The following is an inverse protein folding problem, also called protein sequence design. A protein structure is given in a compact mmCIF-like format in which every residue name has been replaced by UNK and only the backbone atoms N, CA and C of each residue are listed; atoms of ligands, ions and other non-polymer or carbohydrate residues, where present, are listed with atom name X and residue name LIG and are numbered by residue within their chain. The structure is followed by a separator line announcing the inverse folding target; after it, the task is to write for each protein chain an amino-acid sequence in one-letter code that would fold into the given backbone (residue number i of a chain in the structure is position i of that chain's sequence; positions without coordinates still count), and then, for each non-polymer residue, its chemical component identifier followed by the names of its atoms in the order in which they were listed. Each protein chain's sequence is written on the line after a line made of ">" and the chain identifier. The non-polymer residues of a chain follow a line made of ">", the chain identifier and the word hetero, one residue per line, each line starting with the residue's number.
data_IF_293252270601
#
_entry.id   IF_293252270601
#
_cell.length_a   1.000
_cell.length_b   1.000
_cell.length_c   1.000
_cell.angle_alpha   90.00
_cell.angle_beta   90.00
_cell.angle_gamma   90.00
#
_symmetry.space_group_name_H-M   'P 1'
#
loop_
_entity.id
_entity.type
_entity.pdbx_description
1 polymer ?
#
# COMPACT_ATOMS: atom_id res chain seq x y z
N UNK A 1 -17.30 -17.63 18.88
CA UNK A 1 -16.26 -18.35 17.89
C UNK A 1 -16.08 -17.41 16.49
N UNK A 2 -15.05 -16.85 15.66
CA UNK A 2 -15.31 -15.92 14.35
C UNK A 2 -15.62 -16.55 13.28
N UNK A 3 -16.61 -15.64 12.74
CA UNK A 3 -17.06 -16.49 11.15
C UNK A 3 -15.93 -16.56 10.01
N UNK A 4 -14.97 -17.62 10.17
CA UNK A 4 -14.17 -17.32 9.09
C UNK A 4 -14.26 -17.75 7.76
N UNK A 5 -15.88 -17.68 7.52
CA UNK A 5 -16.41 -18.22 6.33
C UNK A 5 -17.37 -17.69 5.69
N UNK A 6 -17.00 -16.36 5.59
CA UNK A 6 -17.96 -15.48 4.72
C UNK A 6 -17.72 -14.55 3.17
N UNK A 7 -16.64 -14.53 2.87
CA UNK A 7 -16.32 -13.85 1.58
C UNK A 7 -15.53 -14.67 0.56
N UNK A 8 -15.21 -15.89 0.71
CA UNK A 8 -14.83 -16.69 -0.55
C UNK A 8 -15.85 -16.56 -2.00
N UNK A 9 -17.40 -16.90 -1.35
CA UNK A 9 -18.17 -16.78 -2.47
C UNK A 9 -18.60 -15.58 -3.49
N UNK A 10 -17.76 -14.51 -3.54
CA UNK A 10 -18.36 -13.83 -4.06
C UNK A 10 -17.31 -13.73 -5.72
N UNK A 11 -16.26 -14.59 -5.85
CA UNK A 11 -14.88 -15.13 -6.71
C UNK A 11 -15.50 -16.12 -6.86
N UNK A 12 -16.46 -16.99 -6.25
CA UNK A 12 -16.46 -18.06 -6.44
C UNK A 12 -17.31 -18.22 -8.52
N UNK A 13 -16.34 -18.68 -9.41
CA UNK A 13 -16.60 -19.08 -10.95
C UNK A 13 -15.88 -17.82 -11.79
N UNK A 14 -15.79 -16.71 -11.14
CA UNK A 14 -14.71 -16.03 -12.08
C UNK A 14 -13.68 -16.27 -12.49
N UNK A 15 -13.39 -15.73 -13.93
CA UNK A 15 -12.01 -15.31 -14.18
C UNK A 15 -10.93 -15.28 -13.27
N UNK A 16 -9.45 -16.04 -13.29
CA UNK A 16 -8.49 -15.26 -12.67
C UNK A 16 -8.19 -13.75 -13.19
N UNK A 17 -7.80 -12.98 -12.49
CA UNK A 17 -7.42 -11.55 -12.44
C UNK A 17 -8.88 -10.94 -12.84
N UNK A 18 -10.28 -11.33 -12.30
CA UNK A 18 -11.31 -10.89 -12.21
C UNK A 18 -11.02 -9.84 -11.17
N UNK A 19 -11.14 -8.30 -10.56
CA UNK A 19 -10.91 -7.61 -10.18
C UNK A 19 -12.06 -7.46 -8.95
N UNK A 20 -12.00 -7.83 -7.99
CA UNK A 20 -13.74 -7.44 -6.73
C UNK A 20 -12.57 -7.58 -5.42
N UNK A 21 -13.22 -6.64 -4.56
CA UNK A 21 -13.01 -6.40 -3.21
C UNK A 21 -13.56 -7.29 -2.42
N UNK A 22 -12.89 -7.70 -1.75
CA UNK A 22 -13.09 -9.14 -0.57
C UNK A 22 -12.33 -8.45 0.56
N UNK A 23 -13.17 -7.55 1.22
CA UNK A 23 -12.41 -6.97 2.21
C UNK A 23 -13.88 -6.37 2.99
N UNK A 24 -13.44 -5.28 4.46
CA UNK A 24 -14.83 -4.30 5.00
C UNK A 24 -14.83 -3.43 3.90
N UNK A 25 -16.22 -3.42 3.08
CA UNK A 25 -16.68 -2.05 2.45
C UNK A 25 -16.56 -0.46 3.59
N UNK A 26 -16.05 -0.06 3.60
CA UNK A 26 -15.82 1.62 4.18
C UNK A 26 -16.42 2.37 3.59
N UNK A 27 -17.47 3.15 4.30
CA UNK A 27 -17.92 4.50 3.57
C UNK A 27 -16.82 5.66 2.92
N UNK A 28 -16.02 5.23 3.33
CA UNK A 28 -14.71 6.62 3.04
C UNK A 28 -14.02 6.60 1.53
N UNK A 29 -13.93 7.52 1.35
CA UNK A 29 -12.98 7.93 -0.12
C UNK A 29 -11.60 7.21 -0.50
N UNK A 30 -11.22 6.52 -1.16
CA UNK A 30 -10.12 6.06 -1.34
C UNK A 30 -9.03 7.12 -1.82
N UNK A 31 -8.00 7.50 -1.12
CA UNK A 31 -7.20 8.45 -0.47
C UNK A 31 -6.03 7.84 -1.25
N UNK A 32 -5.38 9.03 -1.78
CA UNK A 32 -3.94 8.28 -2.68
C UNK A 32 -3.23 10.14 -2.09
N UNK A 33 -2.51 9.45 -1.59
CA UNK A 33 -1.30 10.27 -1.08
C UNK A 33 0.39 10.33 -1.58
N UNK A 34 1.18 11.54 -2.42
CA UNK A 34 2.58 11.30 -2.88
C UNK A 34 3.40 11.83 -1.94
N UNK A 35 4.27 11.12 -2.15
CA UNK A 35 5.45 11.77 -1.22
C UNK A 35 6.93 11.60 -1.70
N UNK A 36 7.09 12.63 -2.88
CA UNK A 36 8.29 12.32 -3.73
C UNK A 36 9.38 12.87 -2.88
N UNK A 37 10.77 12.35 -2.75
CA UNK A 37 11.94 13.21 -2.35
C UNK A 37 13.13 13.25 -3.00
N UNK A 38 14.00 13.54 -2.92
CA UNK A 38 15.80 13.47 -3.31
C UNK A 38 16.21 13.95 -1.90
N UNK A 39 17.76 13.87 -1.78
CA UNK A 39 18.19 14.28 -0.75
C UNK A 39 18.18 15.49 -0.06
N UNK A 40 17.97 16.35 -0.84
CA UNK A 40 17.61 18.16 -0.56
C UNK A 40 16.35 18.11 -0.28
N UNK A 41 15.35 17.92 -1.38
CA UNK A 41 13.71 18.23 -0.65
C UNK A 41 13.03 16.79 -0.63
N UNK A 42 11.71 17.20 -0.19
CA UNK A 42 10.49 16.15 0.03
C UNK A 42 9.00 17.20 -0.45
N UNK A 43 8.26 16.82 -1.26
CA UNK A 43 7.23 16.96 -1.45
C UNK A 43 5.89 16.08 -0.95
N UNK A 44 4.98 16.20 -0.15
CA UNK A 44 4.11 15.41 0.08
C UNK A 44 2.71 16.24 -0.25
N UNK A 45 2.08 15.25 -1.30
CA UNK A 45 0.31 16.31 -1.81
C UNK A 45 -0.07 14.76 -1.99
N UNK A 46 -1.74 15.10 -1.84
CA UNK A 46 -2.62 14.20 -2.27
C UNK A 46 -3.26 14.36 -3.83
N UNK A 47 -3.98 13.31 -4.14
CA UNK A 47 -4.33 13.14 -5.37
C UNK A 47 -5.76 12.48 -5.86
N UNK A 48 -6.20 13.44 -6.62
CA UNK A 48 -7.52 12.92 -6.76
C UNK A 48 -7.06 11.86 -7.90
N UNK A 49 -6.45 12.04 -8.74
CA UNK A 49 -6.51 10.87 -10.37
C UNK A 49 -5.21 10.42 -9.70
N UNK A 50 -5.05 9.33 -10.80
CA UNK A 50 -3.95 8.39 -11.39
C UNK A 50 -3.16 9.37 -12.15
N UNK A 51 -4.10 10.24 -13.49
CA UNK A 51 -3.17 10.85 -14.21
C UNK A 51 -2.38 12.20 -13.46
N UNK A 52 -2.59 12.85 -12.28
CA UNK A 52 -1.78 13.33 -11.36
C UNK A 52 -0.29 12.99 -10.58
N UNK A 53 -0.05 11.66 -10.97
CA UNK A 53 1.14 11.04 -10.27
C UNK A 53 1.80 11.30 -11.45
N UNK A 54 1.44 11.34 -12.21
CA UNK A 54 2.80 11.41 -13.57
C UNK A 54 3.38 12.27 -13.82
N UNK A 55 3.59 13.28 -13.32
CA UNK A 55 3.88 14.55 -13.08
C UNK A 55 5.16 15.05 -12.43
N UNK A 56 5.48 14.05 -11.84
CA UNK A 56 6.36 13.98 -10.40
C UNK A 56 7.46 12.63 -10.99
N UNK A 57 7.72 12.11 -11.81
CA UNK A 57 8.44 11.32 -12.52
C UNK A 57 9.80 11.51 -13.02
N UNK A 58 9.71 13.10 -13.68
CA UNK A 58 11.24 13.68 -14.61
C UNK A 58 11.99 13.62 -13.49
N UNK A 59 11.83 13.87 -12.22
CA UNK A 59 13.53 13.95 -11.59
C UNK A 59 13.70 13.05 -10.76
N UNK A 60 15.46 12.39 -10.40
CA UNK A 60 16.06 11.14 -9.79
C UNK A 60 15.11 11.32 -8.20
N UNK A 61 14.07 11.15 -8.08
CA UNK A 61 13.33 10.90 -6.65
C UNK A 61 12.80 9.80 -6.38
N UNK A 62 13.06 9.34 -5.04
CA UNK A 62 12.00 8.44 -4.74
C UNK A 62 10.90 8.88 -4.43
N UNK A 63 9.82 8.20 -4.67
CA UNK A 63 8.12 8.51 -5.13
C UNK A 63 7.74 7.39 -4.00
N UNK A 64 6.92 7.78 -2.99
CA UNK A 64 5.87 7.09 -2.40
C UNK A 64 4.80 6.84 -2.80
N UNK A 65 4.00 6.07 -3.01
CA UNK A 65 2.45 6.18 -3.44
C UNK A 65 1.66 5.60 -2.19
N UNK A 66 0.92 6.28 -1.79
CA UNK A 66 0.20 5.44 -0.01
C UNK A 66 -1.02 5.65 -0.76
N UNK A 67 -1.83 4.18 -0.57
CA UNK A 67 -3.46 4.44 -0.87
C UNK A 67 -4.00 3.61 -0.08
N UNK A 68 -4.88 4.64 0.44
CA UNK A 68 -5.54 4.11 1.80
C UNK A 68 -6.86 4.26 1.30
N UNK A 69 -7.73 3.00 1.79
CA UNK A 69 -9.09 2.51 1.16
C UNK A 69 -8.84 1.69 -0.15
N UNK A 70 -8.83 0.40 -0.63
CA UNK A 70 -8.78 -0.31 -1.64
C UNK A 70 -10.24 -0.91 -2.26
N UNK A 71 -11.28 -0.45 -1.76
CA UNK A 71 -12.61 -0.06 -2.36
C UNK A 71 -13.08 -0.10 -3.97
N UNK A 72 -12.00 0.97 -4.35
CA UNK A 72 -12.56 1.43 -5.48
C UNK A 72 -11.46 1.03 -6.26
N UNK A 73 -12.64 -0.15 -7.32
CA UNK A 73 -11.86 -0.63 -7.86
C UNK A 73 -11.11 0.01 -9.43
N UNK A 74 -11.77 0.45 -9.55
CA UNK A 74 -11.72 1.59 -11.14
C UNK A 74 -10.50 2.04 -11.19
N UNK A 75 -10.05 2.85 -9.43
CA UNK A 75 -8.69 3.47 -9.51
C UNK A 75 -7.72 2.48 -9.18
N UNK A 76 -8.02 1.38 -8.73
CA UNK A 76 -6.99 0.23 -8.96
C UNK A 76 -6.44 -0.37 -9.91
N UNK A 77 -7.51 -0.68 -10.65
CA UNK A 77 -7.20 -1.05 -12.20
C UNK A 77 -6.43 0.24 -12.87
N UNK A 78 -6.54 2.04 -13.12
CA UNK A 78 -6.12 2.66 -13.03
C UNK A 78 -4.47 2.44 -12.56
N UNK A 79 -4.67 2.30 -11.68
CA UNK A 79 -2.99 2.23 -10.99
C UNK A 79 -2.30 0.99 -12.05
N UNK A 80 -3.05 0.17 -11.71
CA UNK A 80 -2.45 -1.12 -12.18
C UNK A 80 -2.34 -0.83 -13.53
N UNK A 81 -3.02 -0.52 -14.87
CA UNK A 81 -2.49 -0.11 -15.84
C UNK A 81 -1.70 0.86 -16.25
N UNK A 82 -1.43 1.76 -15.19
CA UNK A 82 -0.64 2.70 -15.53
C UNK A 82 1.04 2.58 -14.64
N UNK A 83 0.92 1.35 -13.75
CA UNK A 83 2.35 0.63 -13.23
C UNK A 83 2.90 -0.03 -14.13
N UNK A 84 1.77 -1.07 -14.62
CA UNK A 84 2.03 -1.91 -15.21
C UNK A 84 2.32 -3.31 -14.39
N UNK A 85 1.33 -3.19 -14.05
CA UNK A 85 1.42 -4.48 -12.22
C UNK A 85 0.33 -5.55 -13.11
N UNK A 86 0.54 -6.63 -12.84
CA UNK A 86 -0.09 -7.71 -12.80
C UNK A 86 -1.36 -8.15 -12.46
N UNK A 87 -2.22 -8.25 -13.18
CA UNK A 87 -3.61 -8.47 -13.08
C UNK A 87 -4.10 -9.62 -12.16
N UNK A 88 -2.78 -10.51 -11.60
CA UNK A 88 -3.39 -11.60 -10.25
C UNK A 88 -3.08 -10.54 -9.17
N UNK A 89 -1.69 -9.78 -9.47
CA UNK A 89 -1.59 -9.05 -7.89
C UNK A 89 -2.63 -7.70 -7.73
N UNK A 90 -2.89 -7.08 -8.58
CA UNK A 90 -4.15 -6.22 -8.20
C UNK A 90 -5.35 -7.46 -7.40
N UNK A 91 -5.39 -8.47 -7.74
CA UNK A 91 -6.73 -8.96 -7.84
C UNK A 91 -6.53 -9.63 -6.14
N UNK A 92 -4.82 -9.75 -5.43
CA UNK A 92 -4.70 -9.52 -4.36
C UNK A 92 -4.53 -9.02 -3.35
N UNK A 93 -4.01 -7.64 -4.05
CA UNK A 93 -4.51 -5.86 -3.40
C UNK A 93 -5.57 -6.03 -2.91
N UNK A 94 -6.95 -6.24 -3.96
CA UNK A 94 -8.09 -6.17 -3.25
C UNK A 94 -8.50 -7.69 -2.43
N UNK A 95 -7.84 -8.38 -2.60
CA UNK A 95 -8.34 -9.16 -1.52
C UNK A 95 -7.36 -9.54 -0.10
N UNK A 96 -8.28 -9.22 0.55
CA UNK A 96 -7.44 -8.23 2.14
C UNK A 96 -7.09 -10.17 2.55
N UNK A 97 -7.89 -11.19 2.31
CA UNK A 97 -7.32 -12.46 2.71
C UNK A 97 -5.67 -13.48 2.31
N UNK A 98 -5.00 -12.49 2.03
CA UNK A 98 -3.92 -13.09 1.62
C UNK A 98 -2.83 -13.51 2.52
N UNK A 99 -2.25 -14.17 2.21
CA UNK A 99 -1.27 -14.65 3.60
C UNK A 99 0.09 -13.80 3.18
N UNK A 100 0.66 -13.43 4.21
CA UNK A 100 2.44 -12.83 3.76
C UNK A 100 2.43 -13.68 2.60
N UNK A 101 3.47 -12.81 2.17
CA UNK A 101 4.29 -13.41 0.87
C UNK A 101 5.04 -12.29 0.14
N UNK A 102 6.43 -12.68 -0.48
CA UNK A 102 7.23 -11.91 -1.52
C UNK A 102 6.77 -12.69 -2.48
N UNK A 103 6.78 -11.66 -3.47
CA UNK A 103 7.29 -12.18 -5.20
C UNK A 103 7.89 -11.61 -5.75
N UNK A 104 8.80 -11.92 -7.15
CA UNK A 104 9.29 -11.28 -7.66
C UNK A 104 8.68 -11.12 -9.17
N UNK A 105 8.29 -10.01 -9.70
CA UNK A 105 8.09 -9.87 -11.10
C UNK A 105 8.94 -9.57 -11.91
N UNK A 106 10.32 -8.96 -11.50
CA UNK A 106 11.39 -8.59 -12.29
C UNK A 106 11.36 -7.12 -12.24
N UNK A 107 10.37 -6.45 -12.79
CA UNK A 107 10.09 -4.99 -12.56
C UNK A 107 9.79 -4.24 -11.31
N UNK A 108 9.76 -5.30 -10.83
CA UNK A 108 8.96 -4.74 -9.19
C UNK A 108 9.04 -6.22 -8.45
N UNK A 109 8.81 -5.89 -6.84
CA UNK A 109 8.77 -6.91 -6.12
C UNK A 109 7.21 -6.45 -5.14
N UNK A 110 6.88 -8.05 -5.35
CA UNK A 110 5.11 -7.45 -4.40
C UNK A 110 5.68 -8.56 -3.11
N UNK A 111 4.80 -7.23 -2.21
CA UNK A 111 5.09 -7.77 -0.88
C UNK A 111 3.60 -7.60 0.05
N UNK A 112 3.37 -8.91 0.48
CA UNK A 112 1.93 -8.69 1.19
C UNK A 112 2.38 -9.30 3.00
N UNK A 113 2.02 -8.48 3.90
CA UNK A 113 2.30 -8.77 5.12
C UNK A 113 0.82 -7.83 6.20
N UNK A 114 0.72 -8.67 7.14
CA UNK A 114 -0.27 -8.33 8.20
C UNK A 114 0.06 -7.58 9.34
N UNK A 115 -0.97 -6.24 9.42
CA UNK A 115 -1.01 -5.51 10.55
C UNK A 115 -1.74 -5.76 11.76
N UNK A 116 -1.47 -5.66 12.37
CA UNK A 116 -2.23 -6.00 13.79
C UNK A 116 -2.35 -4.76 14.71
N UNK A 117 -3.39 -4.33 14.93
CA UNK A 117 -3.66 -3.17 16.19
C UNK A 117 -5.01 -3.42 17.29
N UNK A 118 -4.54 -2.64 18.07
CA UNK A 118 -6.06 -2.54 19.09
C UNK A 118 -6.68 -1.50 18.09
N UNK A 119 -7.87 -1.93 18.47
CA UNK A 119 -9.11 -1.69 17.92
C UNK A 119 -9.79 -0.91 18.99
N UNK A 120 -9.74 -1.06 19.89
CA UNK A 120 -10.66 -0.93 21.22
C UNK A 120 -9.84 -0.66 22.76
N UNK A 121 -10.22 -0.27 23.53
CA UNK A 121 -9.79 0.00 25.14
C UNK A 121 -10.14 -1.71 25.80
N UNK A 122 -10.71 -2.56 24.96
CA UNK A 122 -10.80 -3.93 25.55
C UNK A 122 -10.39 -4.36 25.08
N UNK A 123 -9.18 -4.28 24.28
CA UNK A 123 -7.77 -4.78 23.72
C UNK A 123 -8.07 -5.80 22.47
N UNK A 124 -9.55 -5.38 21.73
CA UNK A 124 -9.46 -6.60 20.86
C UNK A 124 -8.19 -5.77 19.43
N UNK A 125 -8.10 -7.34 19.13
CA UNK A 125 -6.73 -7.10 17.66
C UNK A 125 -7.76 -7.17 16.48
N UNK A 126 -7.10 -5.66 15.84
CA UNK A 126 -7.85 -6.25 14.13
C UNK A 126 -6.41 -6.40 13.31
N UNK A 127 -7.11 -7.48 12.62
CA UNK A 127 -6.18 -7.48 11.49
C UNK A 127 -6.22 -6.70 9.92
N UNK A 128 -5.03 -6.21 9.45
CA UNK A 128 -5.08 -5.55 8.07
C UNK A 128 -4.06 -5.69 7.16
N UNK A 129 -4.43 -5.86 6.34
CA UNK A 129 -3.62 -6.53 5.09
C UNK A 129 -2.94 -5.36 4.60
N UNK A 130 -1.70 -5.13 4.74
CA UNK A 130 -1.21 -4.06 4.09
C UNK A 130 0.50 -5.17 2.71
N UNK A 131 -0.42 -4.25 1.70
CA UNK A 131 0.22 -4.61 0.38
C UNK A 131 1.39 -3.87 -0.59
N UNK A 132 2.44 -4.28 -0.79
CA UNK A 132 3.74 -3.36 -0.68
C UNK A 132 3.85 -3.99 -2.20
N UNK A 133 3.92 -2.87 -3.30
CA UNK A 133 4.78 -2.64 -4.70
C UNK A 133 6.26 -2.00 -4.41
N UNK A 134 7.44 -2.73 -4.78
CA UNK A 134 8.47 -2.17 -4.81
C UNK A 134 9.51 -2.38 -5.79
N UNK A 135 9.06 -1.10 -6.69
CA UNK A 135 9.91 -0.91 -8.00
C UNK A 135 11.11 -0.18 -7.94
N UNK A 136 11.59 0.17 -8.98
CA UNK A 136 13.14 0.69 -8.47
C UNK A 136 13.45 2.60 -8.26
N UNK A 137 12.60 2.71 -8.93
CA UNK A 137 12.09 4.29 -7.90
C UNK A 137 10.94 4.65 -7.17
N UNK A 138 9.72 3.72 -7.52
CA UNK A 138 9.04 4.00 -6.56
C UNK A 138 8.73 3.03 -4.85
N UNK A 139 8.01 3.26 -4.34
CA UNK A 139 7.07 2.30 -3.39
C UNK A 139 5.57 2.74 -3.58
N UNK A 140 4.60 1.86 -3.56
CA UNK A 140 3.59 1.67 -3.57
C UNK A 140 3.24 1.41 -2.42
N UNK A 141 1.97 1.71 -1.54
CA UNK A 141 1.52 0.96 0.12
C UNK A 141 -0.28 1.05 -0.44
N UNK A 142 -0.61 0.26 -0.02
CA UNK A 142 -2.28 -0.26 -0.25
C UNK A 142 -2.72 -0.85 1.40
N UNK A 143 -3.54 0.33 2.26
CA UNK A 143 -4.18 -0.08 3.31
C UNK A 143 -5.63 -0.63 2.82
N UNK A 144 -6.47 -1.19 3.92
CA UNK A 144 -7.51 -1.12 3.75
C UNK A 144 -8.38 0.04 4.58
N UNK A 145 -8.25 0.68 5.28
CA UNK A 145 -7.90 2.11 6.19
C UNK A 145 -7.22 3.04 6.17
N UNK A 146 -7.36 4.42 6.17
CA UNK A 146 -6.61 5.77 7.07
C UNK A 146 -5.88 5.20 8.12
N UNK A 147 -5.03 4.87 8.38
CA UNK A 147 -4.24 4.85 9.35
C UNK A 147 -2.57 5.36 9.36
N UNK A 148 -2.39 5.33 10.66
CA UNK A 148 -1.39 6.47 11.31
C UNK A 148 0.16 5.35 11.51
N UNK A 149 0.17 4.39 10.89
CA UNK A 149 1.34 3.68 10.99
C UNK A 149 2.27 3.87 10.20
N UNK A 150 2.73 4.56 9.69
CA UNK A 150 3.43 5.21 8.64
C UNK A 150 3.88 6.72 8.72
N UNK A 151 3.03 7.18 9.96
CA UNK A 151 3.58 8.54 10.32
C UNK A 151 5.24 8.77 10.82
N UNK A 152 5.88 8.46 11.49
CA UNK A 152 7.09 7.94 12.02
C UNK A 152 8.09 8.55 10.35
N UNK A 153 7.70 7.74 9.48
CA UNK A 153 8.29 7.62 8.35
C UNK A 153 8.23 8.67 7.56
N UNK A 154 6.77 9.22 7.86
CA UNK A 154 6.85 10.19 6.56
C UNK A 154 7.71 11.25 7.51
N UNK A 155 7.35 12.06 8.67
CA UNK A 155 8.36 12.75 9.39
C UNK A 155 9.63 12.83 8.78
N UNK A 156 9.99 11.69 9.26
CA UNK A 156 11.72 11.46 8.82
C UNK A 156 11.58 11.94 7.58
N UNK A 157 11.20 11.10 6.79
CA UNK A 157 11.30 11.99 5.54
C UNK A 157 10.66 13.72 4.81
N UNK A 158 10.08 13.81 5.80
CA UNK A 158 9.88 15.41 5.45
C UNK A 158 10.79 16.52 6.13
N UNK A 159 11.48 15.74 7.49
CA UNK A 159 12.31 16.38 8.22
C UNK A 159 14.04 16.23 7.87
N UNK A 160 14.16 15.16 7.11
CA UNK A 160 15.45 14.81 5.84
C UNK A 160 16.08 14.35 7.51
N UNK A 161 15.35 13.59 8.57
CA UNK A 161 15.92 13.37 9.41
C UNK A 161 16.81 11.14 9.07
N UNK A 162 18.09 11.33 9.43
CA UNK A 162 18.89 10.13 9.42
C UNK A 162 19.30 10.03 7.67
N UNK A 163 19.46 8.90 7.34
CA UNK A 163 19.52 8.73 5.99
C UNK A 163 18.49 8.35 4.46
N UNK A 164 17.07 8.43 5.57
CA UNK A 164 16.19 7.76 4.52
C UNK A 164 16.08 8.74 3.32
N UNK A 165 16.44 10.01 3.10
CA UNK A 165 16.84 10.79 1.21
C UNK A 165 17.90 10.74 1.09
N UNK A 166 18.64 9.66 1.33
CA UNK A 166 20.70 9.35 0.92
C UNK A 166 19.96 7.81 0.37
N UNK A 167 18.82 7.20 0.14
CA UNK A 167 18.64 5.36 0.25
C UNK A 167 17.75 5.93 -0.51
N UNK A 168 17.66 4.52 -1.69
CA UNK A 168 16.32 4.16 -2.87
C UNK A 168 15.55 3.72 -2.21
N UNK A 169 14.61 3.31 -3.57
CA UNK A 169 13.35 3.04 -2.86
C UNK A 169 13.10 1.82 -2.31
N UNK A 170 14.08 0.76 -2.27
CA UNK A 170 14.62 -0.26 -1.46
C UNK A 170 14.40 -0.18 0.05
N UNK A 171 15.20 0.89 0.61
CA UNK A 171 15.20 1.23 2.11
C UNK A 171 14.31 1.56 2.51
N UNK A 172 13.53 2.54 1.70
CA UNK A 172 11.80 3.17 1.64
C UNK A 172 11.07 1.69 2.38
N UNK A 173 11.08 0.94 1.48
CA UNK A 173 9.99 -0.21 1.51
C UNK A 173 10.60 -1.04 3.37
N UNK A 174 12.11 -1.28 3.35
CA UNK A 174 12.58 -2.13 4.84
C UNK A 174 11.88 -0.72 5.52
N UNK A 175 12.05 0.65 5.75
CA UNK A 175 11.47 1.67 6.71
C UNK A 175 9.50 1.35 6.85
N UNK A 176 9.45 0.98 5.99
CA UNK A 176 7.76 0.37 6.06
C UNK A 176 7.25 -0.53 6.86
N UNK A 177 8.17 -1.81 6.32
CA UNK A 177 7.90 -2.82 6.76
C UNK A 177 8.37 -3.58 8.25
N UNK A 178 9.61 -2.45 8.48
CA UNK A 178 10.05 -1.94 9.75
C UNK A 178 8.96 -1.21 11.00
N UNK A 179 8.53 -0.73 10.48
CA UNK A 179 7.31 0.29 11.13
C UNK A 179 6.32 -0.62 10.97
N UNK A 180 6.03 -1.69 10.36
CA UNK A 180 4.75 -2.55 10.86
C UNK A 180 5.03 -3.29 11.44
N UNK A 181 6.34 -4.27 12.00
CA UNK A 181 7.11 -5.18 12.98
C UNK A 181 7.18 -4.60 14.14
N UNK A 182 7.51 -2.94 14.28
CA UNK A 182 7.75 -1.97 15.44
C UNK A 182 6.15 -2.36 15.81
N UNK A 183 5.08 -1.79 14.95
CA UNK A 183 3.95 -1.53 15.29
C UNK A 183 2.85 -3.34 16.60
N UNK A 184 4.05 -4.43 16.25
CA UNK A 184 3.59 -5.92 17.04
C UNK A 184 3.55 -5.57 18.78
N UNK A 185 4.52 -4.39 18.66
CA UNK A 185 4.95 -4.45 20.52
C UNK A 185 4.73 -2.93 21.01
#
# INVERSE_FOLDING_TARGET
>A
MPKLIKRTSQKAGLPPGTLVHIGEETSEKTKITLLAYDELHAQEREVETVDQILRLQDEPTVTWINVDGIHQVEMMQQLGDRFALHPLVLEDILNTGQRPKIEDFGDYMYIVVKMFYSQDENGEIAEEQLSLILGPSFVMSFQEREGDVFKPIRERIKTGRGRIRKMGADYLAYALLDSVVDSYF
#
